data_IF_301124517846
#
_entry.id   IF_301124517846
#
_cell.length_a   1.000
_cell.length_b   1.000
_cell.length_c   1.000
_cell.angle_alpha   90.00
_cell.angle_beta   90.00
_cell.angle_gamma   90.00
#
_symmetry.space_group_name_H-M   'P 1'
#
loop_
_entity.id
_entity.type
_entity.pdbx_description
1 polymer ?
#
# COMPACT_ATOMS: atom_id res chain seq x y z
N UNK A 1 -5.94 13.87 14.28
CA UNK A 1 -4.93 14.56 14.61
C UNK A 1 -3.60 13.83 14.14
N UNK A 2 -3.05 13.66 13.24
CA UNK A 2 -1.72 12.60 13.19
C UNK A 2 -0.42 12.52 14.25
N UNK A 3 -0.91 13.63 14.97
CA UNK A 3 -0.14 13.68 16.51
C UNK A 3 -0.22 13.04 17.34
N UNK A 4 -1.56 12.18 16.90
CA UNK A 4 -1.87 11.37 18.44
C UNK A 4 -1.18 10.29 18.79
N UNK A 5 -1.18 10.56 20.86
CA UNK A 5 0.10 9.52 20.99
C UNK A 5 -0.34 8.04 20.21
N UNK A 6 -1.76 7.88 20.56
CA UNK A 6 -2.25 6.65 19.98
C UNK A 6 -2.19 6.28 18.18
N UNK A 7 -2.12 7.00 17.46
CA UNK A 7 -1.70 6.75 16.04
C UNK A 7 -0.40 6.45 16.29
N UNK A 8 0.61 6.84 17.07
CA UNK A 8 2.04 6.88 16.85
C UNK A 8 2.06 5.06 17.66
N UNK A 9 1.21 4.71 18.91
CA UNK A 9 1.17 3.50 19.30
C UNK A 9 0.41 2.42 18.95
N UNK A 10 -0.11 2.45 17.79
CA UNK A 10 -0.90 1.52 16.88
C UNK A 10 0.20 1.25 15.82
N UNK A 11 0.66 2.69 15.16
CA UNK A 11 2.02 2.43 14.55
C UNK A 11 3.10 1.49 14.38
N UNK A 12 3.51 1.39 16.02
CA UNK A 12 5.00 0.58 16.31
C UNK A 12 4.27 -0.72 16.70
N UNK A 13 3.19 -0.91 17.15
CA UNK A 13 2.22 -1.83 17.24
C UNK A 13 2.47 -2.97 15.71
N UNK A 14 1.96 -2.09 14.65
CA UNK A 14 1.68 -2.79 13.36
C UNK A 14 3.53 -2.97 12.78
N UNK A 15 4.37 -2.07 13.12
CA UNK A 15 5.92 -2.99 12.67
C UNK A 15 6.20 -3.59 13.55
N UNK A 16 6.39 -3.81 14.93
CA UNK A 16 6.79 -4.78 15.34
C UNK A 16 5.82 -5.99 15.25
N UNK A 17 4.77 -6.19 14.74
CA UNK A 17 4.07 -7.30 14.29
C UNK A 17 5.04 -8.00 12.48
N UNK A 18 5.00 -6.64 12.43
CA UNK A 18 5.29 -7.09 10.45
C UNK A 18 7.02 -7.48 10.75
N UNK A 19 7.71 -7.00 11.37
CA UNK A 19 9.50 -7.39 11.87
C UNK A 19 9.12 -8.88 12.65
N UNK A 20 8.18 -9.00 13.51
CA UNK A 20 8.31 -10.68 14.19
C UNK A 20 7.59 -11.69 12.72
N UNK A 21 7.28 -11.42 11.50
CA UNK A 21 7.38 -12.34 10.83
C UNK A 21 8.32 -12.96 10.32
N UNK A 22 8.94 -14.53 9.91
CA UNK A 22 9.55 -15.18 9.88
C UNK A 22 10.44 -14.60 8.35
N UNK A 23 11.70 -14.86 8.08
CA UNK A 23 12.59 -14.19 7.33
C UNK A 23 12.11 -14.83 6.12
N UNK A 24 11.98 -13.70 5.11
CA UNK A 24 12.09 -13.46 3.13
C UNK A 24 10.88 -12.89 3.18
N UNK A 25 10.40 -12.79 3.84
CA UNK A 25 8.51 -12.17 3.45
C UNK A 25 8.92 -10.73 3.04
N UNK A 26 8.21 -9.61 1.73
CA UNK A 26 8.21 -8.94 1.86
C UNK A 26 7.88 -8.16 3.32
N UNK A 27 7.05 -8.36 4.05
CA UNK A 27 6.56 -7.78 5.52
C UNK A 27 7.77 -7.26 5.99
N UNK A 28 8.97 -8.04 6.47
CA UNK A 28 10.15 -7.77 6.99
C UNK A 28 10.65 -6.25 6.33
N UNK A 29 10.61 -6.58 4.91
CA UNK A 29 11.33 -5.20 4.46
C UNK A 29 10.44 -4.25 4.46
N UNK A 30 9.36 -4.18 4.17
CA UNK A 30 7.97 -2.84 5.07
C UNK A 30 8.51 -2.61 6.01
N UNK A 31 8.78 -3.20 7.23
CA UNK A 31 9.08 -2.91 8.54
C UNK A 31 10.37 -2.14 8.77
N UNK A 32 11.43 -1.86 7.33
CA UNK A 32 12.38 -0.97 7.24
C UNK A 32 12.16 0.35 7.20
N UNK A 33 10.79 0.57 6.35
CA UNK A 33 10.39 1.81 5.31
C UNK A 33 10.57 3.07 7.42
N UNK A 34 11.21 3.76 7.18
CA UNK A 34 11.30 5.00 7.81
C UNK A 34 9.76 5.42 7.99
N UNK A 35 9.54 5.63 9.69
CA UNK A 35 9.02 6.55 10.43
C UNK A 35 8.25 7.60 9.66
N UNK A 36 9.38 8.45 9.42
CA UNK A 36 9.10 9.29 8.51
C UNK A 36 8.57 9.55 6.97
N UNK A 37 8.83 8.57 6.56
CA UNK A 37 8.07 8.05 5.29
C UNK A 37 6.74 8.31 5.47
N UNK A 38 6.79 7.58 6.36
CA UNK A 38 4.71 6.66 6.73
C UNK A 38 4.72 8.45 7.20
N UNK A 39 4.88 8.92 7.74
CA UNK A 39 4.21 10.27 8.35
C UNK A 39 4.15 11.27 6.91
N UNK A 40 5.05 11.15 6.32
CA UNK A 40 4.85 12.00 4.75
C UNK A 40 3.61 11.52 3.93
N UNK A 41 3.38 10.19 4.19
CA UNK A 41 2.33 9.43 3.69
C UNK A 41 1.05 9.86 4.09
N UNK A 42 0.98 9.57 5.22
CA UNK A 42 -0.42 10.19 6.10
C UNK A 42 -0.37 11.67 5.86
N UNK A 43 0.61 12.65 5.84
CA UNK A 43 0.33 14.26 6.31
C UNK A 43 -0.04 14.48 4.57
N UNK A 44 0.41 13.61 3.69
CA UNK A 44 0.11 14.12 2.01
C UNK A 44 -1.70 13.39 2.03
N UNK A 45 -2.36 12.44 2.39
CA UNK A 45 -3.92 12.29 2.39
C UNK A 45 -4.42 13.29 3.37
N UNK A 46 -3.92 13.57 4.50
CA UNK A 46 -5.00 14.47 5.17
C UNK A 46 -4.42 15.96 4.51
N UNK A 47 -3.61 16.13 3.86
CA UNK A 47 -3.34 17.80 2.90
C UNK A 47 -4.56 18.16 2.07
N UNK A 48 -5.06 16.67 1.70
CA UNK A 48 -6.03 16.89 0.52
C UNK A 48 -7.12 16.80 1.15
N UNK A 49 -7.49 17.00 2.49
CA UNK A 49 -8.50 16.78 3.38
C UNK A 49 -9.49 15.33 3.28
N UNK A 50 -8.42 14.09 3.02
CA UNK A 50 -9.17 12.87 3.49
C UNK A 50 -8.35 12.22 4.56
N UNK A 51 -9.01 11.75 5.27
CA UNK A 51 -9.52 10.63 6.43
C UNK A 51 -8.79 9.38 6.06
N UNK A 52 -8.55 9.07 4.90
CA UNK A 52 -8.29 7.80 4.76
C UNK A 52 -7.74 7.68 3.37
N UNK A 53 -6.75 6.62 2.97
CA UNK A 53 -6.96 6.15 1.51
C UNK A 53 -7.61 5.09 1.12
N UNK A 54 -8.78 5.43 0.40
CA UNK A 54 -9.95 4.77 0.29
C UNK A 54 -10.54 4.68 -1.40
N UNK A 55 -10.20 4.03 -2.30
CA UNK A 55 -10.70 4.45 -3.70
C UNK A 55 -11.98 3.76 -3.54
N UNK A 56 -12.39 4.38 -4.89
CA UNK A 56 -14.17 3.85 -4.65
C UNK A 56 -13.63 2.39 -5.63
N UNK A 57 -13.42 1.37 -5.39
CA UNK A 57 -13.36 -0.30 -6.10
C UNK A 57 -14.50 -0.56 -7.59
N UNK A 58 -15.40 0.25 -6.72
CA UNK A 58 -16.82 -0.29 -7.83
C UNK A 58 -17.22 0.62 -8.63
N UNK A 59 -16.96 2.45 -8.30
CA UNK A 59 -16.85 3.17 -9.27
C UNK A 59 -15.99 3.12 -10.57
N UNK A 60 -16.22 4.19 -11.34
CA UNK A 60 -15.39 4.31 -12.72
C UNK A 60 -13.86 4.65 -12.32
N UNK A 61 -13.03 4.22 -13.12
CA UNK A 61 -11.41 4.31 -12.49
C UNK A 61 -10.79 6.29 -12.83
N UNK A 62 -11.95 6.75 -13.95
CA UNK A 62 -11.84 7.69 -14.23
C UNK A 62 -12.64 8.82 -13.28
N UNK A 63 -12.71 8.56 -12.12
CA UNK A 63 -13.74 9.67 -11.20
C UNK A 63 -13.12 10.26 -11.14
N UNK A 64 -13.16 11.63 -10.41
CA UNK A 64 -12.19 12.44 -9.84
C UNK A 64 -11.96 12.17 -8.15
N UNK A 65 -12.54 11.19 -7.44
CA UNK A 65 -12.61 10.74 -6.32
C UNK A 65 -11.20 9.66 -6.79
N UNK A 66 -11.47 8.71 -7.57
CA UNK A 66 -10.36 8.16 -7.97
C UNK A 66 -9.09 8.20 -8.18
N UNK A 67 -9.07 9.80 -9.11
CA UNK A 67 -7.65 10.36 -10.16
C UNK A 67 -6.84 10.77 -8.62
N UNK A 68 -7.87 11.65 -7.66
CA UNK A 68 -7.23 11.73 -6.70
C UNK A 68 -6.62 10.62 -5.93
N UNK A 69 -6.41 10.10 -5.29
CA UNK A 69 -6.52 8.28 -4.65
C UNK A 69 -4.97 7.76 -5.38
N UNK A 70 -5.30 8.22 -6.59
CA UNK A 70 -3.88 7.60 -8.00
C UNK A 70 -3.16 8.66 -7.32
N UNK A 71 -3.34 10.04 -7.49
CA UNK A 71 -2.09 11.27 -7.32
C UNK A 71 -1.29 11.41 -6.51
N UNK A 72 -2.19 11.17 -5.36
CA UNK A 72 -1.48 10.63 -4.03
C UNK A 72 -0.78 9.58 -3.95
N UNK A 73 -1.07 8.34 -4.58
CA UNK A 73 -0.48 7.70 -4.14
C UNK A 73 0.50 7.54 -4.89
N UNK A 74 0.95 7.84 -6.40
CA UNK A 74 1.69 7.88 -7.05
C UNK A 74 2.72 8.94 -6.39
N UNK A 75 2.36 9.96 -6.12
CA UNK A 75 3.11 11.23 -5.47
C UNK A 75 3.83 10.76 -4.51
N UNK A 76 3.40 10.33 -3.24
CA UNK A 76 4.21 9.76 -1.96
C UNK A 76 5.01 8.81 -2.72
N UNK A 77 4.66 7.78 -3.72
CA UNK A 77 5.53 6.25 -3.94
C UNK A 77 6.63 6.81 -4.50
N UNK A 78 6.52 8.03 -5.55
CA UNK A 78 8.08 8.81 -6.19
C UNK A 78 8.63 9.47 -5.41
N UNK A 79 7.97 10.03 -3.98
CA UNK A 79 8.93 10.81 -2.64
C UNK A 79 9.48 9.53 -2.19
N UNK A 80 8.67 8.03 -1.86
CA UNK A 80 9.29 7.27 -1.42
C UNK A 80 10.84 6.97 -1.63
N UNK A 81 10.42 6.71 -3.23
CA UNK A 81 11.68 6.04 -4.05
C UNK A 81 12.95 6.63 -3.86
N UNK A 82 12.92 8.04 -3.90
CA UNK A 82 13.32 9.52 -4.13
C UNK A 82 14.25 9.29 -2.74
N UNK A 83 13.52 9.40 -1.86
CA UNK A 83 13.77 9.07 -0.43
C UNK A 83 14.63 7.67 0.32
N UNK A 84 14.94 6.69 -1.12
CA UNK A 84 15.86 5.44 -0.59
C UNK A 84 14.70 4.81 0.43
N UNK A 85 13.47 5.23 0.50
CA UNK A 85 12.55 4.82 1.62
C UNK A 85 12.36 3.22 1.23
N UNK A 86 12.58 2.79 -0.12
CA UNK A 86 12.03 1.30 -0.89
C UNK A 86 13.74 0.74 -1.21
N UNK A 87 14.44 1.22 -1.10
CA UNK A 87 16.15 0.99 -1.46
C UNK A 87 16.24 -0.56 -1.50
N UNK A 88 15.54 -1.33 0.23
CA UNK A 88 15.36 -2.93 0.28
C UNK A 88 14.72 -3.68 -0.64
N UNK A 89 13.58 -3.09 -1.54
CA UNK A 89 13.18 -3.69 -2.20
C UNK A 89 13.94 -3.57 -3.53
N UNK A 90 15.29 -3.46 -4.03
CA UNK A 90 15.56 -3.16 -5.52
C UNK A 90 14.76 -2.05 -6.31
N UNK A 91 14.24 -1.30 -6.16
CA UNK A 91 13.42 -0.52 -7.31
C UNK A 91 14.40 0.33 -7.75
N UNK A 92 14.01 0.54 -9.36
CA UNK A 92 15.27 1.00 -10.35
C UNK A 92 13.89 2.30 -10.62
N UNK A 93 14.80 3.47 -10.46
CA UNK A 93 14.44 4.82 -10.20
C UNK A 93 14.05 5.03 -11.87
N UNK A 94 14.02 4.51 -13.15
CA UNK A 94 13.93 4.15 -14.33
C UNK A 94 12.58 3.98 -14.37
N UNK A 95 12.05 2.87 -14.02
CA UNK A 95 10.81 2.65 -13.87
C UNK A 95 9.79 3.35 -12.97
N UNK A 96 10.12 4.27 -11.74
CA UNK A 96 9.78 4.86 -10.73
C UNK A 96 9.07 6.15 -11.60
N UNK A 97 10.24 6.75 -12.72
CA UNK A 97 10.13 8.02 -13.51
C UNK A 97 9.16 7.96 -14.56
N UNK A 98 8.59 6.52 -15.12
CA UNK A 98 8.22 6.14 -15.90
C UNK A 98 6.31 6.35 -15.82
N UNK A 99 5.81 7.78 -15.42
CA UNK A 99 4.57 7.57 -15.21
C UNK A 99 3.46 6.81 -15.56
N UNK A 100 3.43 5.94 -17.19
CA UNK A 100 2.82 5.58 -17.84
C UNK A 100 3.17 4.19 -17.19
N UNK A 101 3.89 3.56 -17.03
CA UNK A 101 4.36 2.45 -16.14
C UNK A 101 3.41 2.77 -14.65
N UNK A 102 3.73 3.84 -13.72
CA UNK A 102 3.40 3.54 -12.53
C UNK A 102 1.97 3.79 -12.67
N UNK A 103 1.59 4.74 -13.52
CA UNK A 103 -0.20 4.53 -13.63
C UNK A 103 -0.83 3.25 -13.74
N UNK A 104 0.17 3.09 -15.26
CA UNK A 104 -0.53 1.42 -15.51
C UNK A 104 -0.38 0.04 -13.67
N UNK A 105 0.63 0.32 -13.10
CA UNK A 105 0.64 -0.75 -11.97
C UNK A 105 -0.16 -0.13 -11.02
N UNK A 106 -0.76 0.55 -10.36
CA UNK A 106 -1.41 1.16 -9.53
C UNK A 106 -2.69 0.75 -10.08
N UNK A 107 -2.99 1.11 -11.14
CA UNK A 107 -4.69 0.75 -11.85
C UNK A 107 -4.67 -0.89 -11.58
N UNK A 108 -3.57 -1.64 -12.34
CA UNK A 108 -3.91 -3.31 -12.13
C UNK A 108 -3.91 -3.49 -10.48
N UNK A 109 -3.29 -2.80 -9.83
CA UNK A 109 -3.10 -3.38 -8.38
C UNK A 109 -4.71 -2.75 -7.71
N UNK A 110 -5.13 -1.66 -8.15
CA UNK A 110 -6.04 -0.95 -6.95
C UNK A 110 -7.35 -1.64 -8.17
N UNK A 111 -7.93 -1.49 -9.16
CA UNK A 111 -8.58 -2.27 -10.29
C UNK A 111 -9.16 -3.59 -10.48
N UNK A 112 -7.97 -4.47 -10.60
CA UNK A 112 -8.10 -5.72 -10.81
C UNK A 112 -7.69 -6.59 -9.89
N UNK A 113 -6.74 -6.36 -8.93
CA UNK A 113 -6.22 -7.33 -7.69
C UNK A 113 -7.11 -7.11 -6.64
N UNK A 114 -7.03 -6.11 -6.07
CA UNK A 114 -7.71 -5.50 -4.68
C UNK A 114 -9.20 -6.24 -4.77
N UNK A 115 -9.96 -5.30 -6.04
CA UNK A 115 -11.19 -5.79 -6.41
C UNK A 115 -11.20 -7.08 -6.61
N UNK A 116 -10.72 -7.80 -7.29
CA UNK A 116 -10.84 -9.60 -7.40
C UNK A 116 -10.91 -9.79 -5.52
N UNK A 117 -9.77 -9.70 -4.34
CA UNK A 117 -10.07 -10.06 -3.52
C UNK A 117 -11.28 -9.80 -2.98
N UNK A 118 -11.70 -8.50 -2.93
CA UNK A 118 -12.91 -7.84 -2.48
C UNK A 118 -14.06 -8.71 -3.06
N UNK A 119 -14.05 -9.15 -3.94
CA UNK A 119 -15.50 -10.11 -4.58
C UNK A 119 -15.28 -11.05 -4.18
N UNK A 120 -14.27 -11.86 -4.11
CA UNK A 120 -14.36 -13.55 -3.03
C UNK A 120 -14.64 -13.22 -2.11
N UNK A 121 -14.01 -12.30 -1.43
CA UNK A 121 -14.50 -11.92 0.05
C UNK A 121 -15.97 -11.65 -0.05
N UNK A 122 -16.97 -11.20 -0.50
CA UNK A 122 -17.86 -10.88 -0.71
C UNK A 122 -18.95 -12.15 -1.26
N UNK A 123 -18.38 -12.80 -1.61
CA UNK A 123 -18.84 -14.13 -1.82
C UNK A 123 -18.25 -15.33 -0.96
N UNK A 124 -17.34 -15.06 -0.37
CA UNK A 124 -17.70 -16.01 0.86
C UNK A 124 -16.19 -15.71 1.65
N UNK A 125 -16.70 -15.51 2.92
CA UNK A 125 -15.96 -14.47 3.77
C UNK A 125 -14.48 -15.25 4.34
N UNK A 126 -13.23 -14.93 4.05
CA UNK A 126 -12.39 -15.29 4.36
C UNK A 126 -11.60 -16.43 3.16
N UNK A 127 -11.94 -16.18 2.12
CA UNK A 127 -12.11 -16.88 0.86
C UNK A 127 -10.49 -16.40 0.73
N UNK A 128 -10.31 -14.81 0.61
CA UNK A 128 -8.44 -14.62 0.41
C UNK A 128 -7.93 -15.47 1.40
N UNK A 129 -8.18 -15.24 2.61
CA UNK A 129 -7.25 -15.83 3.97
C UNK A 129 -7.07 -17.37 3.42
N UNK A 130 -7.98 -18.19 3.19
CA UNK A 130 -7.81 -19.39 2.79
C UNK A 130 -6.59 -19.68 1.59
N UNK A 131 -7.16 -18.55 0.53
CA UNK A 131 -6.00 -19.11 -0.90
C UNK A 131 -4.66 -18.40 -0.45
N UNK A 132 -4.29 -17.68 0.63
CA UNK A 132 -3.36 -17.32 1.06
C UNK A 132 -2.78 -18.33 1.91
N UNK A 133 -3.32 -19.06 2.92
CA UNK A 133 -2.93 -20.18 3.61
C UNK A 133 -2.41 -21.29 2.42
N UNK A 134 -3.67 -21.66 1.05
CA UNK A 134 -3.01 -22.98 0.67
C UNK A 134 -1.91 -22.10 -0.50
N UNK A 135 -1.88 -21.24 -0.56
CA UNK A 135 -0.61 -20.65 -1.28
C UNK A 135 0.75 -21.13 -1.08
N UNK A 136 0.76 -20.69 0.52
CA UNK A 136 1.92 -21.61 1.17
C UNK A 136 2.02 -22.46 1.61
N UNK A 137 1.25 -23.21 1.28
CA UNK A 137 1.56 -24.95 1.60
C UNK A 137 1.94 -25.51 0.22
N UNK A 138 1.86 -25.40 -1.00
CA UNK A 138 2.35 -25.79 -2.22
C UNK A 138 3.63 -25.15 -2.69
N UNK A 139 4.36 -23.92 -2.27
CA UNK A 139 5.60 -23.11 -1.93
C UNK A 139 6.41 -24.62 -1.50
N UNK A 140 6.59 -25.43 -2.62
CA UNK A 140 7.72 -26.56 -1.75
C UNK A 140 8.96 -25.94 -2.83
#
# INVERSE_FOLDING_TARGET
NPQSEAVRQNFLQLRNLTQALPGGSIGSKIATISENQVWLIFTRVSSVGLNSWTPNFLGSVSSLWNELHESITLDTFRQACMNHAYETFGVEMKFVLNSELAIGLYCNFVFHHLLNNIRKEQKNPGAVQKELDLSKVYKC
#
